data_IF_001904467412
#
_entry.id   IF_001904467412
#
_cell.length_a   1.000
_cell.length_b   1.000
_cell.length_c   1.000
_cell.angle_alpha   90.00
_cell.angle_beta   90.00
_cell.angle_gamma   90.00
#
_symmetry.space_group_name_H-M   'P 1'
#
loop_
_entity.id
_entity.type
_entity.pdbx_description
1 polymer ?
#
# COMPACT_ATOMS: atom_id res chain seq x y z
N UNK A 1 -4.24 -4.41 18.37
CA UNK A 1 -4.65 -3.12 18.47
C UNK A 1 -5.13 -2.54 16.87
N UNK A 2 -5.96 -2.85 16.11
CA UNK A 2 -6.22 -2.61 15.23
C UNK A 2 -5.93 -1.10 15.00
N UNK A 3 -5.17 -1.03 14.22
CA UNK A 3 -5.31 1.26 13.80
C UNK A 3 -6.42 1.31 12.76
N UNK A 4 -6.56 2.52 13.25
CA UNK A 4 -8.31 2.98 12.85
C UNK A 4 -7.65 3.04 11.38
N UNK A 5 -8.29 2.14 11.05
CA UNK A 5 -8.31 1.86 8.88
C UNK A 5 -9.42 3.19 8.22
N UNK A 6 -10.07 3.38 9.40
CA UNK A 6 -10.97 5.28 9.32
C UNK A 6 -9.66 6.51 8.58
N UNK A 7 -9.17 6.49 9.71
CA UNK A 7 -8.15 7.68 9.83
C UNK A 7 -7.07 7.38 8.72
N UNK A 8 -6.79 6.33 8.77
CA UNK A 8 -5.53 6.22 7.23
C UNK A 8 -6.01 6.18 5.77
N UNK A 9 -7.19 5.77 5.77
CA UNK A 9 -7.74 5.97 4.30
C UNK A 9 -8.64 7.48 3.84
N UNK A 10 -8.74 7.81 5.32
CA UNK A 10 -8.90 9.34 5.34
C UNK A 10 -8.18 10.33 4.94
N UNK A 11 -6.52 10.13 5.54
CA UNK A 11 -5.52 10.68 5.18
C UNK A 11 -5.10 10.71 3.81
N UNK A 12 -5.39 9.19 3.45
CA UNK A 12 -4.98 8.92 1.93
C UNK A 12 -5.91 9.15 0.53
N UNK A 13 -7.13 9.48 1.03
CA UNK A 13 -8.22 10.27 0.22
C UNK A 13 -8.07 11.99 0.16
N UNK A 14 -7.24 12.49 0.78
CA UNK A 14 -6.93 14.03 0.59
C UNK A 14 -6.33 13.96 -0.32
N UNK A 15 -6.18 14.79 -1.29
CA UNK A 15 -5.20 15.15 -2.60
C UNK A 15 -3.67 15.67 -1.47
N UNK A 16 -2.40 14.79 -2.08
CA UNK A 16 -1.15 14.93 -1.75
C UNK A 16 -0.80 16.71 -1.47
N UNK A 17 -1.70 17.48 -1.99
CA UNK A 17 -0.94 19.03 -2.18
C UNK A 17 -1.90 19.83 -0.87
N UNK A 18 -3.33 18.92 -0.15
CA UNK A 18 -3.94 19.01 0.49
C UNK A 18 -4.00 18.52 1.89
N UNK A 19 -2.70 17.95 2.50
CA UNK A 19 -2.56 16.63 2.91
C UNK A 19 -1.58 17.35 4.77
N UNK A 20 -2.29 17.35 5.82
CA UNK A 20 -2.23 17.78 6.72
C UNK A 20 -0.79 17.18 7.38
N UNK A 21 0.48 17.84 8.09
CA UNK A 21 1.33 16.88 8.89
C UNK A 21 0.37 15.85 10.07
N UNK A 22 -0.76 16.30 10.48
CA UNK A 22 -1.52 15.15 11.27
C UNK A 22 -1.94 14.01 10.09
N UNK A 23 -2.27 14.22 9.07
CA UNK A 23 -2.90 13.19 7.86
C UNK A 23 -0.88 12.46 7.43
N UNK A 24 -0.32 13.07 6.95
CA UNK A 24 0.96 12.38 7.24
C UNK A 24 1.89 11.64 8.07
N UNK A 25 1.18 12.14 9.37
CA UNK A 25 1.49 11.06 10.59
C UNK A 25 0.77 9.80 10.58
N UNK A 26 -0.45 10.26 10.49
CA UNK A 26 -1.24 8.96 10.50
C UNK A 26 -1.14 7.96 9.01
N UNK A 27 -0.36 8.10 7.58
CA UNK A 27 0.40 7.67 7.02
C UNK A 27 1.50 6.75 7.66
N UNK A 28 2.45 7.53 7.95
CA UNK A 28 3.72 7.33 8.41
C UNK A 28 3.61 6.06 9.53
N UNK A 29 2.82 6.56 10.50
CA UNK A 29 2.48 5.46 11.43
C UNK A 29 1.91 3.77 11.15
N UNK A 30 1.20 4.15 10.18
CA UNK A 30 0.83 2.49 9.32
C UNK A 30 1.99 2.12 8.31
N UNK A 31 2.39 2.65 7.93
CA UNK A 31 3.61 2.55 6.40
C UNK A 31 4.95 1.67 7.60
N UNK A 32 4.99 2.63 8.24
CA UNK A 32 6.26 1.80 9.32
C UNK A 32 6.14 0.80 9.81
N UNK A 33 4.86 0.47 9.52
CA UNK A 33 4.70 -1.49 10.14
C UNK A 33 4.69 -2.08 9.07
N UNK A 34 4.56 -2.13 7.81
CA UNK A 34 5.38 -2.44 7.09
C UNK A 34 6.93 -3.01 6.92
N UNK A 35 7.09 -4.58 6.81
CA UNK A 35 8.53 -4.88 6.62
C UNK A 35 9.15 -3.76 5.46
N UNK A 36 8.29 -4.14 3.98
CA UNK A 36 8.78 -3.33 3.05
C UNK A 36 9.88 -1.74 3.29
N UNK A 37 9.41 -1.23 4.07
CA UNK A 37 9.92 -0.28 4.78
C UNK A 37 10.58 0.08 6.19
N UNK A 38 11.04 -1.18 6.34
CA UNK A 38 11.62 -1.54 7.89
C UNK A 38 13.27 -0.32 7.76
N UNK A 39 13.85 -0.99 6.25
CA UNK A 39 14.88 -0.42 5.90
C UNK A 39 14.97 0.95 5.73
N UNK A 40 13.51 1.71 5.19
CA UNK A 40 13.89 3.08 5.11
C UNK A 40 13.96 4.06 6.36
N UNK A 41 14.92 4.98 6.20
CA UNK A 41 15.09 6.32 6.88
C UNK A 41 13.81 7.19 7.10
N UNK A 42 13.40 7.76 8.29
CA UNK A 42 12.05 8.60 8.55
C UNK A 42 12.15 9.60 7.33
N UNK A 43 12.76 10.30 7.14
CA UNK A 43 12.89 11.50 6.38
C UNK A 43 12.58 10.91 4.89
N UNK A 44 13.14 10.05 3.89
CA UNK A 44 12.22 9.58 2.98
C UNK A 44 11.02 8.67 2.78
N UNK A 45 10.81 8.03 3.98
CA UNK A 45 9.31 7.45 4.36
C UNK A 45 8.32 8.97 4.43
N UNK A 46 8.85 9.70 5.31
CA UNK A 46 7.65 10.92 5.16
C UNK A 46 7.53 11.59 3.80
N UNK A 47 8.30 11.78 2.97
CA UNK A 47 8.09 12.13 1.58
C UNK A 47 7.42 11.13 1.03
N UNK A 48 7.50 9.87 1.36
CA UNK A 48 6.50 9.04 0.64
C UNK A 48 5.11 9.18 0.74
N UNK A 49 4.84 9.32 2.25
CA UNK A 49 3.63 9.51 2.60
C UNK A 49 2.98 11.22 2.56
N UNK A 50 4.06 11.84 1.98
CA UNK A 50 3.42 12.94 1.32
C UNK A 50 2.86 12.82 0.04
N UNK A 51 3.76 12.22 -0.95
CA UNK A 51 3.30 12.03 -2.27
C UNK A 51 2.33 10.65 -2.59
N UNK A 52 1.87 9.83 -1.58
CA UNK A 52 1.53 8.47 -1.66
C UNK A 52 -0.29 9.00 -1.75
N UNK A 53 -0.98 7.99 -2.94
CA UNK A 53 -2.06 8.22 -3.56
C UNK A 53 -2.86 7.06 -3.41
N UNK A 54 -4.14 6.93 -2.81
CA UNK A 54 -5.12 5.97 -2.55
C UNK A 54 -5.97 5.84 -4.05
N UNK A 55 -5.94 4.59 -4.68
CA UNK A 55 -6.34 4.06 -6.17
C UNK A 55 -7.11 2.75 -5.83
N UNK A 56 -8.51 3.46 -6.27
CA UNK A 56 -9.46 2.14 -6.58
C UNK A 56 -9.87 1.42 -8.11
N UNK A 57 -9.44 0.12 -8.25
CA UNK A 57 -9.33 -0.23 -9.83
C UNK A 57 -10.57 -1.44 -9.60
N UNK A 58 -11.10 -1.37 -10.94
CA UNK A 58 -12.34 -2.09 -11.24
C UNK A 58 -11.39 -3.49 -11.64
N UNK A 59 -11.95 -4.93 -11.44
CA UNK A 59 -11.53 -6.24 -11.78
C UNK A 59 -10.96 -6.04 -13.55
N UNK A 60 -10.51 -6.45 -13.91
CA UNK A 60 -9.12 -5.97 -15.01
C UNK A 60 -8.48 -5.40 -15.63
N UNK A 61 -8.62 -4.01 -14.30
CA UNK A 61 -8.07 -2.67 -15.02
C UNK A 61 -6.15 -3.37 -14.47
N UNK A 62 -5.65 -2.90 -15.85
CA UNK A 62 -3.96 -3.51 -16.24
C UNK A 62 -3.23 -1.85 -15.59
N UNK A 63 -2.44 -2.34 -14.33
CA UNK A 63 -2.05 -1.39 -13.71
C UNK A 63 -0.33 -1.21 -14.39
N UNK A 64 0.37 -2.06 -15.08
CA UNK A 64 1.12 -1.63 -15.68
C UNK A 64 1.65 -2.79 -17.11
N UNK A 65 1.82 -2.55 -17.97
CA UNK A 65 2.64 -4.17 -19.26
C UNK A 65 4.04 -4.01 -19.10
N UNK A 66 4.66 -5.38 -19.35
CA UNK A 66 6.02 -5.63 -19.20
C UNK A 66 6.59 -4.50 -20.59
N UNK A 67 7.37 -4.46 -20.07
CA UNK A 67 8.52 -2.95 -21.19
C UNK A 67 8.27 -1.96 -21.02
N UNK A 68 7.07 -1.31 -20.49
CA UNK A 68 6.75 0.25 -19.93
C UNK A 68 7.45 0.09 -18.62
N UNK A 69 8.00 1.79 -18.87
CA UNK A 69 9.16 2.44 -17.72
C UNK A 69 7.94 2.58 -16.37
N UNK A 70 8.73 2.23 -15.45
CA UNK A 70 8.19 1.97 -14.13
C UNK A 70 8.53 3.42 -13.52
N UNK A 71 7.01 4.27 -13.57
CA UNK A 71 7.02 5.64 -12.74
C UNK A 71 6.29 5.54 -11.45
N UNK A 72 5.84 4.76 -11.01
CA UNK A 72 5.31 4.47 -9.46
C UNK A 72 5.35 2.95 -9.34
N UNK A 73 5.30 2.55 -7.23
CA UNK A 73 5.25 1.52 -7.41
C UNK A 73 3.80 1.68 -6.34
N UNK A 74 3.50 0.18 -6.46
CA UNK A 74 1.70 -0.28 -5.45
C UNK A 74 1.93 -0.87 -4.68
N UNK A 75 1.35 -0.23 -3.56
CA UNK A 75 1.12 -1.42 -2.08
C UNK A 75 -0.29 -1.72 -1.98
N UNK A 76 -0.63 -2.89 -2.51
CA UNK A 76 -2.24 -3.67 -2.46
C UNK A 76 -2.97 -3.49 -1.10
N UNK A 77 -3.39 -2.61 -0.82
CA UNK A 77 -4.36 -2.66 0.70
C UNK A 77 -5.36 -3.77 0.80
N UNK A 78 -6.23 -3.96 -0.38
CA UNK A 78 -7.22 -5.20 -0.57
C UNK A 78 -7.16 -5.16 -1.89
N UNK A 79 -8.03 -6.60 -2.26
CA UNK A 79 -8.41 -7.15 -3.37
C UNK A 79 -7.35 -8.55 -3.53
N UNK A 80 -7.05 -8.55 -4.80
CA UNK A 80 -5.93 -9.70 -5.58
C UNK A 80 -4.96 -8.68 -6.78
N UNK A 81 -4.21 -9.10 -7.00
CA UNK A 81 -3.68 -8.82 -8.41
C UNK A 81 -3.35 -10.04 -8.75
N UNK A 82 -3.21 -9.75 -10.46
CA UNK A 82 -3.03 -11.01 -11.20
C UNK A 82 -1.56 -10.40 -11.75
N UNK A 83 -0.33 -10.97 -11.81
CA UNK A 83 1.33 -11.05 -11.97
C UNK A 83 1.80 -12.21 -12.56
N UNK A 84 2.57 -12.09 -14.03
CA UNK A 84 3.96 -13.33 -13.77
C UNK A 84 2.76 -14.34 -14.13
N UNK A 85 1.31 -14.95 -13.86
CA UNK A 85 0.47 -16.30 -13.78
C UNK A 85 0.15 -16.43 -12.50
N UNK A 86 0.27 -15.69 -11.60
CA UNK A 86 0.13 -15.87 -10.33
C UNK A 86 -0.84 -14.89 -9.42
N UNK A 87 -1.39 -15.05 -8.47
CA UNK A 87 -2.14 -14.37 -8.13
C UNK A 87 -1.71 -13.88 -6.38
N UNK A 88 -1.59 -12.51 -6.47
CA UNK A 88 -1.13 -11.81 -4.98
C UNK A 88 -1.67 -10.99 -4.54
N UNK A 89 -1.58 -11.14 -2.73
CA UNK A 89 -2.87 -10.87 -1.78
C UNK A 89 -1.99 -9.93 -1.36
N UNK A 90 -2.84 -8.72 -0.26
CA UNK A 90 -2.19 -8.19 0.42
C UNK A 90 -1.49 -8.72 1.64
N UNK A 91 -0.63 -7.65 2.02
CA UNK A 91 0.64 -8.23 3.00
C UNK A 91 -0.09 -8.09 4.42
N UNK A 92 -0.19 -9.49 5.23
CA UNK A 92 -1.22 -9.33 6.17
C UNK A 92 -1.98 -10.77 6.21
N UNK A 93 -2.45 -11.69 4.88
CA UNK A 93 -2.79 -12.94 4.94
C UNK A 93 -2.06 -14.06 5.62
N UNK A 94 -0.49 -13.66 5.55
CA UNK A 94 0.67 -14.48 5.77
C UNK A 94 0.65 -14.75 7.47
N UNK A 95 -0.14 -14.77 7.98
CA UNK A 95 0.39 -13.84 9.93
C UNK A 95 -1.16 -14.33 10.24
N UNK A 96 -1.60 -15.64 9.94
CA UNK A 96 -2.57 -16.51 10.84
C UNK A 96 -2.12 -17.90 10.28
N UNK A 97 -1.66 -18.77 11.08
CA UNK A 97 -1.67 -20.05 11.37
C UNK A 97 -3.05 -20.89 10.90
N UNK A 98 -3.36 -20.54 9.66
CA UNK A 98 -4.09 -21.66 8.92
C UNK A 98 -3.56 -22.15 7.52
N UNK A 99 -2.77 -22.98 7.38
CA UNK A 99 -2.72 -23.86 6.48
C UNK A 99 -3.49 -23.94 5.38
N UNK A 100 -2.73 -23.11 4.63
CA UNK A 100 -3.45 -22.94 2.68
C UNK A 100 -2.08 -23.51 2.14
N UNK A 101 -2.04 -24.90 2.05
CA UNK A 101 -1.11 -25.82 1.22
C UNK A 101 -2.19 -25.56 -0.34
N UNK A 102 -1.41 -25.26 -1.44
CA UNK A 102 -1.81 -25.22 -2.64
C UNK A 102 -0.66 -25.75 -3.94
N UNK A 103 -0.54 -26.62 -4.31
CA UNK A 103 0.37 -26.57 -5.28
C UNK A 103 0.94 -26.11 -5.95
#
# INVERSE_FOLDING_TARGET
MFLNSSAFYGSLTRHPNERTDEDVSTIYNYLRKLEVFERLHDAPLRSVCRTARLERHHPNYVLFRKGQVATCWYILLSGSVFMNKQVYLPVGWLQTDFSMRAF
#
